data_IF_416904708604
#
_entry.id   IF_416904708604
#
_cell.length_a   1.000
_cell.length_b   1.000
_cell.length_c   1.000
_cell.angle_alpha   90.00
_cell.angle_beta   90.00
_cell.angle_gamma   90.00
#
_symmetry.space_group_name_H-M   'P 1'
#
loop_
_entity.id
_entity.type
_entity.pdbx_description
1 polymer ?
#
# COMPACT_ATOMS: atom_id res chain seq x y z
N UNK A 1 1.57 -5.00 -24.02
CA UNK A 1 3.00 -4.99 -23.77
C UNK A 1 3.66 -4.04 -24.76
N UNK A 2 4.05 -3.05 -24.21
CA UNK A 2 4.86 -2.07 -25.22
C UNK A 2 6.50 -2.91 -25.42
N UNK A 3 6.97 -3.27 -26.19
CA UNK A 3 7.80 -4.20 -26.39
C UNK A 3 9.43 -3.46 -25.67
N UNK A 4 8.91 -2.05 -25.90
CA UNK A 4 10.15 -0.89 -26.21
C UNK A 4 9.95 -0.01 -24.89
N UNK A 5 9.47 -0.43 -23.80
CA UNK A 5 9.78 0.37 -22.56
C UNK A 5 10.70 0.19 -22.17
N UNK A 6 11.53 1.84 -21.47
CA UNK A 6 12.35 1.57 -20.24
C UNK A 6 11.95 1.17 -19.30
N UNK A 7 13.32 0.48 -18.14
CA UNK A 7 12.86 0.12 -16.91
C UNK A 7 11.79 1.09 -16.10
N UNK A 8 12.97 2.88 -16.06
CA UNK A 8 11.66 3.74 -15.83
C UNK A 8 9.89 3.51 -16.24
N UNK A 9 10.00 3.90 -17.20
CA UNK A 9 8.41 3.74 -17.85
C UNK A 9 7.39 2.53 -17.66
N UNK A 10 7.98 1.52 -17.62
CA UNK A 10 7.51 0.79 -17.59
C UNK A 10 7.04 0.49 -15.39
N UNK A 11 8.01 0.83 -14.94
CA UNK A 11 7.82 1.25 -13.30
C UNK A 11 6.83 2.33 -13.27
N UNK A 12 6.64 3.30 -13.75
CA UNK A 12 5.71 4.45 -13.62
C UNK A 12 4.44 3.54 -14.06
N UNK A 13 4.20 2.99 -15.34
CA UNK A 13 3.03 2.24 -15.85
C UNK A 13 2.38 1.28 -14.79
N UNK A 14 3.38 0.64 -13.99
CA UNK A 14 3.10 -0.79 -13.40
C UNK A 14 2.95 0.11 -11.67
N UNK A 15 3.37 0.53 -11.79
CA UNK A 15 2.88 1.59 -10.05
C UNK A 15 1.92 2.35 -10.08
N UNK A 16 1.42 3.02 -11.03
CA UNK A 16 0.26 3.77 -11.26
C UNK A 16 -0.95 2.90 -11.47
N UNK A 17 -0.97 1.98 -11.95
CA UNK A 17 -2.17 0.53 -12.17
C UNK A 17 -2.12 0.36 -10.59
N UNK A 18 -1.18 -0.13 -10.15
CA UNK A 18 -1.00 -1.01 -8.84
C UNK A 18 -1.58 0.38 -7.68
N UNK A 19 -1.22 1.43 -7.71
CA UNK A 19 -1.94 2.55 -6.57
C UNK A 19 -3.02 2.99 -6.88
N UNK A 20 -3.68 2.95 -8.24
CA UNK A 20 -5.06 3.48 -8.64
C UNK A 20 -5.96 2.18 -7.99
N UNK A 21 -5.54 0.78 -7.92
CA UNK A 21 -6.19 -0.38 -7.69
C UNK A 21 -5.87 -0.41 -5.92
N UNK A 22 -5.13 0.08 -5.16
CA UNK A 22 -5.11 -0.20 -3.63
C UNK A 22 -5.87 1.37 -3.21
N UNK A 23 -6.00 2.18 -3.65
CA UNK A 23 -6.99 3.50 -3.35
C UNK A 23 -8.21 2.72 -4.30
N UNK A 24 -8.68 2.35 -4.79
CA UNK A 24 -9.96 1.74 -5.64
C UNK A 24 -10.59 0.88 -3.78
N UNK A 25 -9.56 -0.17 -3.67
CA UNK A 25 -9.72 -1.24 -2.07
C UNK A 25 -9.61 -0.30 -1.08
N UNK A 26 -9.32 0.56 -0.99
CA UNK A 26 -9.62 1.71 0.26
C UNK A 26 -10.90 2.47 0.16
N UNK A 27 -11.65 2.57 -0.71
CA UNK A 27 -12.90 3.40 -0.92
C UNK A 27 -14.00 1.90 -0.82
N UNK A 28 -13.84 0.74 -1.46
CA UNK A 28 -14.57 -0.12 -1.36
C UNK A 28 -14.67 -0.55 -0.02
N UNK A 29 -13.57 -0.26 0.56
CA UNK A 29 -13.30 -0.82 2.20
C UNK A 29 -14.11 0.54 3.59
N UNK A 30 -14.02 1.73 2.80
CA UNK A 30 -14.88 2.92 3.05
C UNK A 30 -16.19 2.87 3.51
N UNK A 31 -16.84 1.93 2.32
CA UNK A 31 -18.36 1.70 2.16
C UNK A 31 -18.72 0.78 3.50
N UNK A 32 -17.89 0.04 4.18
CA UNK A 32 -18.19 -0.74 5.25
C UNK A 32 -18.36 0.33 6.80
N UNK A 33 -18.24 1.26 6.43
CA UNK A 33 -18.07 2.24 7.37
C UNK A 33 -19.63 2.57 7.50
N UNK A 34 -20.83 2.05 6.49
CA UNK A 34 -22.12 2.80 6.97
C UNK A 34 -23.10 1.88 7.78
N UNK A 35 -23.20 2.04 9.10
CA UNK A 35 -23.74 1.54 10.64
C UNK A 35 -25.29 1.09 9.93
N UNK A 36 -25.48 1.29 8.86
CA UNK A 36 -27.04 1.10 8.54
C UNK A 36 -26.90 -0.25 7.96
N UNK A 37 -25.79 -0.56 7.68
CA UNK A 37 -25.89 -1.83 7.15
C UNK A 37 -24.82 -2.88 7.87
N UNK A 38 -23.84 -2.36 8.72
CA UNK A 38 -23.25 -3.25 9.23
C UNK A 38 -23.02 -2.86 10.91
N UNK A 39 -22.24 -3.50 11.28
CA UNK A 39 -22.48 -3.70 13.32
C UNK A 39 -20.61 -3.48 13.11
N UNK A 40 -20.25 -2.88 13.95
CA UNK A 40 -19.00 -2.41 14.42
C UNK A 40 -18.65 -1.67 15.32
N UNK A 41 -17.41 -1.99 16.10
CA UNK A 41 -17.11 -1.65 17.13
C UNK A 41 -15.68 -0.70 17.15
N UNK A 42 -15.34 -0.02 17.75
CA UNK A 42 -13.98 1.36 17.37
C UNK A 42 -12.69 -0.07 17.31
N UNK A 43 -12.66 -1.58 18.33
CA UNK A 43 -11.69 -2.21 18.51
C UNK A 43 -11.37 -2.65 16.65
N UNK A 44 -13.04 -3.32 16.00
CA UNK A 44 -13.22 -3.56 14.97
C UNK A 44 -12.49 -2.52 13.60
N UNK A 45 -12.52 -1.43 13.90
CA UNK A 45 -12.20 -0.65 13.47
C UNK A 45 -10.40 -0.27 13.15
N UNK A 46 -9.90 -0.05 14.95
CA UNK A 46 -8.41 0.02 15.17
C UNK A 46 -7.77 -1.74 14.47
N UNK A 47 -8.51 -2.99 14.31
CA UNK A 47 -7.73 -3.79 14.14
C UNK A 47 -7.77 -3.73 12.42
N UNK A 48 -8.74 -3.20 11.77
CA UNK A 48 -8.75 -3.08 10.37
C UNK A 48 -7.57 -2.34 10.03
N UNK A 49 -7.31 -0.98 10.72
CA UNK A 49 -6.35 0.05 9.87
C UNK A 49 -5.11 -0.39 10.68
N UNK A 50 -4.61 -0.94 11.89
CA UNK A 50 -3.26 -1.06 12.17
C UNK A 50 -3.07 -2.47 10.86
N UNK A 51 -3.75 -3.83 10.44
CA UNK A 51 -3.48 -4.33 9.66
C UNK A 51 -2.51 -3.33 8.26
N UNK A 52 -3.60 -2.62 7.66
CA UNK A 52 -3.28 -1.89 6.54
C UNK A 52 -1.92 -1.21 6.87
N UNK A 53 -1.68 -0.70 8.20
CA UNK A 53 -0.90 0.29 7.95
C UNK A 53 0.17 -0.12 8.21
N UNK A 54 0.53 -1.72 9.32
CA UNK A 54 1.66 -2.36 9.13
C UNK A 54 2.07 -2.37 7.50
N UNK A 55 1.21 -3.06 6.98
CA UNK A 55 1.42 -3.69 5.69
C UNK A 55 2.00 -2.36 4.84
N UNK A 56 1.52 -1.10 5.00
CA UNK A 56 1.92 -0.23 4.33
C UNK A 56 3.14 -0.13 4.38
N UNK A 57 3.87 0.09 5.74
CA UNK A 57 5.27 0.14 6.50
C UNK A 57 6.08 -0.76 6.00
N UNK A 58 5.64 -1.80 6.06
CA UNK A 58 6.81 -2.99 6.05
C UNK A 58 6.61 -3.00 4.03
N UNK A 59 6.23 -2.58 3.25
CA UNK A 59 6.21 -2.40 1.60
C UNK A 59 7.26 -0.94 1.41
N UNK A 60 6.77 0.17 2.35
CA UNK A 60 7.55 1.38 2.74
C UNK A 60 8.99 0.79 2.93
N UNK A 61 9.51 0.37 3.60
CA UNK A 61 10.59 -0.23 3.98
C UNK A 61 11.70 -1.44 2.91
N UNK A 62 10.55 -1.79 1.95
CA UNK A 62 11.09 -2.27 0.50
C UNK A 62 12.16 -1.02 -0.03
N UNK A 63 11.76 0.03 -0.16
CA UNK A 63 12.00 1.24 -1.01
C UNK A 63 13.02 1.88 -0.83
N UNK A 64 13.38 1.88 1.13
CA UNK A 64 14.34 2.24 1.96
C UNK A 64 15.46 1.09 1.28
N UNK A 65 16.20 1.53 0.43
CA UNK A 65 17.37 0.84 -0.06
C UNK A 65 18.84 0.81 1.55
N UNK A 66 18.93 -0.07 2.23
CA UNK A 66 20.01 -0.12 3.30
C UNK A 66 21.02 0.68 2.57
N UNK A 67 21.75 1.96 2.89
CA UNK A 67 23.29 1.83 2.73
C UNK A 67 24.23 0.83 3.14
N UNK A 68 24.99 0.15 2.78
CA UNK A 68 25.36 -0.25 3.17
C UNK A 68 26.69 0.82 4.21
N UNK A 69 26.18 0.89 5.33
CA UNK A 69 27.50 1.42 6.35
C UNK A 69 28.61 0.63 5.99
N UNK A 70 29.73 0.86 5.41
CA UNK A 70 30.70 0.42 5.58
C UNK A 70 31.09 0.48 6.72
N UNK A 71 31.60 -0.60 7.73
CA UNK A 71 31.92 -0.67 9.37
C UNK A 71 33.55 -0.47 8.88
N UNK A 72 34.30 1.46 8.91
CA UNK A 72 35.16 1.49 9.47
C UNK A 72 35.48 1.59 10.36
N UNK A 73 36.60 1.04 11.09
CA UNK A 73 37.49 0.91 12.62
C UNK A 73 37.83 2.35 12.86
#
# INVERSE_FOLDING_TARGET
MNENETPRERFKRIATQRVSTVLQRLDILGNCSNKQYYEYNDEDVEKIFNAIKRKVRDIERQFVVPKEEEFKL
#
